data_IF_687565389778
#
_entry.id   IF_687565389778
#
_cell.length_a   1.000
_cell.length_b   1.000
_cell.length_c   1.000
_cell.angle_alpha   90.00
_cell.angle_beta   90.00
_cell.angle_gamma   90.00
#
_symmetry.space_group_name_H-M   'P 1'
#
loop_
_entity.id
_entity.type
_entity.pdbx_description
1 polymer ?
#
# COMPACT_ATOMS: atom_id res chain seq x y z
N UNK A 1 20.02 26.37 15.03
CA UNK A 1 19.50 25.18 14.58
C UNK A 1 18.76 25.30 14.00
N UNK A 2 18.28 25.68 12.54
CA UNK A 2 17.47 26.45 11.90
C UNK A 2 17.04 25.01 11.18
N UNK A 3 15.60 24.06 11.96
CA UNK A 3 14.94 23.21 11.43
C UNK A 3 14.81 23.59 10.34
N UNK A 4 15.57 23.20 8.77
CA UNK A 4 15.09 23.28 7.52
C UNK A 4 13.51 23.67 7.11
N UNK A 5 13.71 24.93 6.37
CA UNK A 5 12.25 25.46 6.08
C UNK A 5 11.71 24.69 5.34
N UNK A 6 11.70 23.59 4.95
CA UNK A 6 11.12 21.95 4.61
C UNK A 6 10.79 21.20 5.41
N UNK A 7 11.33 21.01 6.53
CA UNK A 7 11.09 20.05 7.51
C UNK A 7 9.47 20.58 8.20
N UNK A 8 8.91 21.42 8.42
CA UNK A 8 8.06 21.90 9.11
C UNK A 8 6.65 21.49 7.80
N UNK A 9 6.72 21.97 6.58
CA UNK A 9 6.15 21.23 5.68
C UNK A 9 5.76 19.98 5.23
N UNK A 10 6.81 19.77 5.62
CA UNK A 10 6.89 17.83 4.98
C UNK A 10 6.65 16.92 6.48
N UNK A 11 6.96 17.99 7.50
CA UNK A 11 6.06 17.36 8.83
C UNK A 11 4.36 16.82 8.55
N UNK A 12 4.15 18.25 8.25
CA UNK A 12 2.87 17.82 7.72
C UNK A 12 2.11 17.84 6.78
N UNK A 13 2.95 17.47 5.34
CA UNK A 13 2.51 16.77 5.01
C UNK A 13 2.60 15.14 5.04
N UNK A 14 3.72 14.85 5.78
CA UNK A 14 3.52 13.03 5.99
C UNK A 14 2.84 12.74 7.23
N UNK A 15 2.42 13.24 7.89
CA UNK A 15 1.42 13.56 9.14
C UNK A 15 -0.01 13.18 8.54
N UNK A 16 -0.36 14.15 7.69
CA UNK A 16 -1.48 14.19 6.75
C UNK A 16 -1.77 13.56 5.63
N UNK A 17 -0.70 12.66 5.13
CA UNK A 17 -0.72 11.79 4.11
C UNK A 17 -0.74 10.70 4.97
N UNK A 18 -0.04 9.67 6.57
CA UNK A 18 -0.02 8.59 7.44
C UNK A 18 -1.64 8.76 7.67
N UNK A 19 -2.28 10.17 7.81
CA UNK A 19 -3.57 10.02 8.96
C UNK A 19 -4.45 9.58 7.51
N UNK A 20 -4.36 9.87 6.49
CA UNK A 20 -5.10 9.47 5.47
C UNK A 20 -5.13 7.62 5.38
N UNK A 21 -6.50 7.28 5.22
CA UNK A 21 -6.37 5.61 5.23
C UNK A 21 -6.00 5.06 3.88
N UNK A 22 -5.00 4.36 3.63
CA UNK A 22 -4.58 4.36 2.34
C UNK A 22 -6.17 3.42 1.48
N UNK A 23 -5.67 3.42 0.13
CA UNK A 23 -6.59 3.07 -0.12
C UNK A 23 -7.29 1.79 -0.07
N UNK A 24 -6.65 0.37 0.19
CA UNK A 24 -6.36 -0.94 1.15
C UNK A 24 -7.21 -0.35 1.97
N UNK A 25 -7.22 0.27 2.82
CA UNK A 25 -7.85 0.27 4.34
C UNK A 25 -9.63 0.75 4.11
N UNK A 26 -9.17 1.84 2.81
CA UNK A 26 -10.37 2.44 2.86
C UNK A 26 -11.52 1.32 2.39
N UNK A 27 -10.93 0.39 1.46
CA UNK A 27 -12.04 -0.43 0.79
C UNK A 27 -12.23 -1.55 1.59
N UNK A 28 -11.37 -2.29 2.41
CA UNK A 28 -11.90 -3.02 3.78
C UNK A 28 -12.81 -2.55 4.91
N UNK A 29 -12.82 -1.04 5.03
CA UNK A 29 -13.96 -0.41 5.88
C UNK A 29 -14.63 0.02 5.06
N UNK A 30 -14.99 -0.28 3.65
CA UNK A 30 -15.97 0.49 2.59
C UNK A 30 -16.95 -1.38 2.70
N UNK A 31 -16.33 -2.52 2.71
CA UNK A 31 -17.08 -3.33 2.78
C UNK A 31 -17.12 -3.78 3.70
N UNK A 32 -16.25 -4.15 5.01
CA UNK A 32 -16.75 -4.33 6.33
C UNK A 32 -17.95 -3.28 6.30
N UNK A 33 -18.38 -1.97 6.11
CA UNK A 33 -19.26 -0.92 6.52
C UNK A 33 -20.58 -1.69 5.76
N UNK A 34 -20.50 -1.72 4.56
CA UNK A 34 -21.37 -2.02 4.23
C UNK A 34 -22.32 -3.44 3.86
N UNK A 35 -21.08 -4.64 3.90
CA UNK A 35 -21.52 -5.94 4.98
C UNK A 35 -21.10 -6.58 5.31
N UNK A 36 -20.52 -6.17 6.68
CA UNK A 36 -20.55 -6.73 7.85
C UNK A 36 -18.58 -6.97 7.50
N UNK A 37 -18.47 -7.84 8.86
CA UNK A 37 -16.89 -7.89 9.14
C UNK A 37 -16.54 -9.16 7.85
N UNK A 38 -17.40 -10.00 7.31
CA UNK A 38 -17.17 -10.93 6.33
C UNK A 38 -16.53 -10.12 5.00
N UNK A 39 -17.50 -9.67 4.83
CA UNK A 39 -16.66 -8.75 3.38
C UNK A 39 -15.22 -8.03 3.71
N UNK A 40 -15.07 -7.30 4.52
CA UNK A 40 -14.00 -6.76 5.28
C UNK A 40 -12.92 -8.06 5.45
N UNK A 41 -13.11 -9.69 5.59
CA UNK A 41 -11.87 -10.52 5.63
C UNK A 41 -12.09 -10.91 4.27
N UNK A 42 -13.17 -10.78 3.27
CA UNK A 42 -13.08 -10.94 1.91
C UNK A 42 -12.04 -9.92 1.12
N UNK A 43 -12.22 -9.07 1.40
CA UNK A 43 -11.35 -7.61 0.44
C UNK A 43 -10.10 -7.77 1.32
N UNK A 44 -9.57 -8.18 2.10
CA UNK A 44 -8.24 -7.81 2.78
C UNK A 44 -7.54 -9.22 2.05
N UNK A 45 -8.31 -10.16 2.44
CA UNK A 45 -7.40 -11.54 1.65
C UNK A 45 -7.87 -11.38 0.49
N UNK A 46 -8.30 -10.89 -0.53
CA UNK A 46 -8.29 -10.12 -1.62
C UNK A 46 -6.49 -9.27 -2.34
N UNK A 47 -6.73 -8.25 -1.28
CA UNK A 47 -5.53 -7.46 -1.33
C UNK A 47 -4.48 -8.09 -0.65
N UNK A 48 -4.33 -9.13 -0.30
CA UNK A 48 -2.86 -9.40 0.33
C UNK A 48 -2.63 -10.73 -0.83
N UNK A 49 -3.78 -11.50 -0.89
CA UNK A 49 -3.35 -12.11 -2.46
C UNK A 49 -2.74 -11.44 -3.83
N UNK A 50 -3.59 -10.38 -4.05
CA UNK A 50 -3.32 -9.70 -5.55
C UNK A 50 -1.75 -8.75 -4.95
N UNK A 51 -1.39 -8.78 -4.21
CA UNK A 51 -0.07 -7.80 -3.51
C UNK A 51 0.80 -8.81 -3.60
N UNK A 52 0.57 -9.83 -3.55
CA UNK A 52 1.57 -11.44 -3.67
C UNK A 52 1.78 -11.51 -5.22
N UNK A 53 0.94 -11.74 -5.52
CA UNK A 53 1.06 -12.05 -7.29
C UNK A 53 1.80 -10.85 -7.63
N UNK A 54 1.45 -9.56 -7.63
CA UNK A 54 2.33 -8.57 -8.20
C UNK A 54 3.98 -8.72 -8.20
N UNK A 55 3.97 -8.96 -6.86
CA UNK A 55 5.65 -9.02 -6.11
C UNK A 55 5.86 -10.11 -6.75
N UNK A 56 5.77 -11.45 -6.51
CA UNK A 56 5.87 -12.73 -7.36
C UNK A 56 6.00 -12.20 -8.75
N UNK A 57 4.64 -11.38 -9.41
CA UNK A 57 5.41 -11.02 -11.22
C UNK A 57 6.73 -10.07 -11.29
N UNK A 58 6.90 -9.34 -10.03
CA UNK A 58 7.81 -8.04 -10.12
C UNK A 58 9.47 -8.71 -10.02
N UNK A 59 9.11 -9.89 -8.84
CA UNK A 59 10.34 -10.59 -8.80
C UNK A 59 10.76 -11.22 -10.29
N UNK A 60 10.20 -11.97 -10.65
CA UNK A 60 10.50 -12.73 -11.97
C UNK A 60 10.88 -12.19 -12.92
N UNK A 61 10.16 -10.67 -12.90
CA UNK A 61 10.75 -10.08 -14.30
C UNK A 61 12.17 -9.12 -14.30
N UNK A 62 12.44 -8.93 -13.23
CA UNK A 62 13.49 -8.68 -12.28
C UNK A 62 14.64 -9.78 -12.71
N UNK A 63 14.29 -10.66 -12.04
CA UNK A 63 15.32 -11.93 -12.32
C UNK A 63 15.00 -12.37 -13.73
N UNK A 64 14.46 -12.48 -14.47
CA UNK A 64 14.18 -12.54 -15.73
C UNK A 64 15.50 -11.80 -16.73
N UNK A 65 15.06 -9.94 -16.53
CA UNK A 65 16.58 -9.07 -16.73
C UNK A 65 17.45 -9.15 -16.35
N UNK A 66 17.69 -10.21 -14.75
CA UNK A 66 18.85 -10.28 -15.00
C UNK A 66 19.87 -11.33 -15.32
N UNK A 67 18.71 -12.71 -15.21
CA UNK A 67 19.81 -13.68 -16.65
C UNK A 67 19.75 -13.15 -18.14
N UNK A 68 18.94 -12.76 -18.71
CA UNK A 68 19.58 -12.17 -19.83
C UNK A 68 20.74 -10.86 -19.98
N UNK A 69 21.08 -10.21 -18.77
CA UNK A 69 22.42 -9.46 -18.45
C UNK A 69 23.21 -9.70 -18.30
N UNK A 70 23.55 -10.83 -18.05
CA UNK A 70 24.87 -12.51 -17.64
C UNK A 70 24.83 -12.92 -18.82
#
# INVERSE_FOLDING_TARGET
>A
MDVDTPFWPFLVAITLLSMSPGIDTLLVIRNTARGGWRDGVVTSLAICCGFFVHAAVSALGISLILLQSA
#
